data_IF_025149470577
#
_entry.id   IF_025149470577
#
_cell.length_a   1.000
_cell.length_b   1.000
_cell.length_c   1.000
_cell.angle_alpha   90.00
_cell.angle_beta   90.00
_cell.angle_gamma   90.00
#
_symmetry.space_group_name_H-M   'P 1'
#
loop_
_entity.id
_entity.type
_entity.pdbx_description
1 polymer ?
#
# COMPACT_ATOMS: atom_id res chain seq x y z
N UNK A 1 28.29 3.05 9.65
CA UNK A 1 27.41 2.27 9.08
C UNK A 1 25.95 2.93 9.54
N UNK A 2 24.66 3.30 8.82
CA UNK A 2 23.73 3.80 9.27
C UNK A 2 22.66 2.61 9.90
N UNK A 3 22.98 1.24 9.75
CA UNK A 3 22.14 0.50 10.87
C UNK A 3 22.05 1.27 12.60
N UNK A 4 22.70 1.73 12.77
CA UNK A 4 22.74 1.73 14.62
C UNK A 4 21.45 2.86 15.09
N UNK A 5 20.90 3.92 14.08
CA UNK A 5 20.06 4.46 14.09
C UNK A 5 18.76 3.67 14.25
N UNK A 6 18.24 2.55 13.81
CA UNK A 6 17.06 1.85 13.24
C UNK A 6 16.55 1.01 14.71
N UNK A 7 17.55 0.45 15.00
CA UNK A 7 17.65 -0.74 16.41
C UNK A 7 17.84 0.43 17.27
N UNK A 8 18.17 1.13 17.66
CA UNK A 8 17.79 2.52 18.63
C UNK A 8 16.36 3.28 18.51
N UNK A 9 15.70 3.34 17.51
CA UNK A 9 15.02 3.75 17.07
C UNK A 9 13.27 2.58 17.93
N UNK A 10 13.86 1.47 17.38
CA UNK A 10 12.99 0.51 17.77
C UNK A 10 13.22 -0.20 19.11
N UNK A 11 14.46 0.46 19.98
CA UNK A 11 14.45 -0.17 21.67
C UNK A 11 13.35 1.02 21.96
N UNK A 12 13.67 2.46 21.73
CA UNK A 12 13.09 3.52 21.87
C UNK A 12 11.32 3.13 21.86
N UNK A 13 10.79 2.65 21.00
CA UNK A 13 9.60 2.50 20.60
C UNK A 13 9.56 1.04 21.71
N UNK A 14 9.81 0.17 21.60
CA UNK A 14 9.23 -0.89 22.61
C UNK A 14 9.54 -0.20 24.11
N UNK A 15 10.51 0.21 24.74
CA UNK A 15 10.65 1.33 25.86
C UNK A 15 9.00 1.92 26.14
N UNK A 16 8.90 2.11 25.22
CA UNK A 16 7.30 2.94 24.88
C UNK A 16 5.89 2.09 25.31
N UNK A 17 5.88 1.18 24.66
CA UNK A 17 5.39 -0.07 24.14
C UNK A 17 4.93 -0.80 25.77
N UNK A 18 6.07 -1.03 26.23
CA UNK A 18 6.31 -1.61 27.82
C UNK A 18 5.65 -0.39 28.91
N UNK A 19 5.48 1.00 28.87
CA UNK A 19 5.10 1.86 29.93
C UNK A 19 4.04 2.33 29.30
N UNK A 20 2.90 1.76 28.44
CA UNK A 20 1.83 1.91 28.10
C UNK A 20 0.81 1.02 28.43
N UNK A 21 0.49 0.37 29.68
CA UNK A 21 -0.77 0.22 29.86
C UNK A 21 -1.88 -0.72 29.14
N UNK A 22 -2.17 0.52 27.82
CA UNK A 22 -2.99 -0.23 27.34
C UNK A 22 -2.41 -0.28 25.55
N UNK A 23 -1.64 -0.82 25.85
CA UNK A 23 -0.63 -1.05 24.51
C UNK A 23 -0.45 -2.68 24.69
N UNK A 24 -0.47 -3.22 23.66
CA UNK A 24 -0.68 -4.98 23.96
C UNK A 24 0.92 -5.58 23.38
N UNK A 25 1.36 -5.23 22.36
CA UNK A 25 2.34 -5.85 21.57
C UNK A 25 2.56 -4.74 20.42
N UNK A 26 4.10 -4.95 20.06
CA UNK A 26 5.19 -4.44 19.16
C UNK A 26 5.64 -5.28 18.18
N UNK A 27 5.05 -5.67 17.25
CA UNK A 27 5.63 -6.21 15.52
C UNK A 27 6.26 -5.20 15.09
N UNK A 28 7.39 -5.84 14.23
CA UNK A 28 8.31 -4.75 13.28
C UNK A 28 8.43 -6.20 12.22
N UNK A 29 8.03 -5.94 11.22
CA UNK A 29 7.85 -6.29 9.47
C UNK A 29 9.10 -5.42 8.70
N UNK A 30 10.30 -6.32 8.63
CA UNK A 30 11.06 -5.29 7.20
C UNK A 30 11.34 -6.27 6.20
N UNK A 31 11.95 -5.15 5.03
CA UNK A 31 11.85 -5.79 3.86
C UNK A 31 10.11 -5.30 3.43
N UNK A 32 9.67 -4.22 3.47
CA UNK A 32 8.52 -3.54 2.41
C UNK A 32 8.87 -3.09 1.92
N UNK A 33 7.91 -3.06 0.54
CA UNK A 33 8.28 -2.23 -0.87
C UNK A 33 6.31 -1.24 -0.66
N UNK A 34 6.55 -0.10 -0.16
CA UNK A 34 5.77 1.15 -0.34
C UNK A 34 5.69 1.61 -1.33
N UNK A 35 4.05 1.19 -1.93
CA UNK A 35 3.83 1.45 -3.17
C UNK A 35 2.73 2.26 -3.29
N UNK A 36 2.89 3.94 -3.96
CA UNK A 36 2.30 4.92 -3.95
C UNK A 36 1.07 4.71 -5.32
N UNK A 37 -0.12 4.79 -5.61
CA UNK A 37 -0.79 5.14 -6.91
C UNK A 37 -1.15 6.26 -6.65
N UNK A 38 -1.44 7.60 -7.87
CA UNK A 38 -1.71 8.58 -7.98
C UNK A 38 -2.76 8.32 -8.91
N UNK A 39 -4.28 9.08 -8.52
CA UNK A 39 -4.81 9.47 -9.37
C UNK A 39 -5.62 11.00 -9.09
N UNK A 40 -6.43 11.35 -9.89
CA UNK A 40 -7.57 12.28 -9.71
C UNK A 40 -9.08 11.63 -9.41
N UNK A 41 -9.35 11.93 -8.16
CA UNK A 41 -10.96 11.58 -7.92
C UNK A 41 -10.76 9.91 -7.71
N UNK A 42 -9.67 9.55 -7.06
CA UNK A 42 -9.65 8.02 -6.67
C UNK A 42 -10.24 7.75 -5.53
N UNK A 43 -10.70 8.80 -4.41
CA UNK A 43 -11.70 8.91 -3.68
C UNK A 43 -12.85 8.70 -4.20
N UNK A 44 -13.02 9.78 -4.68
CA UNK A 44 -14.20 9.74 -5.48
C UNK A 44 -14.70 8.44 -6.51
N UNK A 45 -13.62 7.69 -6.86
CA UNK A 45 -14.11 6.31 -7.84
C UNK A 45 -14.45 5.03 -7.45
N UNK A 46 -15.72 4.56 -7.33
CA UNK A 46 -16.25 3.63 -6.35
C UNK A 46 -15.35 1.98 -6.86
N UNK A 47 -14.68 1.39 -5.90
CA UNK A 47 -14.16 -0.17 -6.85
C UNK A 47 -12.59 0.19 -7.04
N UNK A 48 -12.14 1.43 -6.95
CA UNK A 48 -11.14 1.66 -7.12
C UNK A 48 -9.85 0.60 -6.06
N UNK A 49 -10.12 0.19 -4.81
CA UNK A 49 -9.36 -0.36 -3.93
C UNK A 49 -9.82 -2.16 -4.46
N UNK A 50 -10.85 -2.79 -4.72
CA UNK A 50 -10.96 -3.82 -4.82
C UNK A 50 -10.84 -4.03 -5.85
N UNK A 51 -10.47 -3.36 -7.22
CA UNK A 51 -9.80 -3.91 -8.34
C UNK A 51 -8.31 -3.95 -8.29
N UNK A 52 -7.55 -3.24 -7.36
CA UNK A 52 -6.06 -3.21 -6.68
C UNK A 52 -5.96 -4.51 -6.02
N UNK A 53 -6.77 -4.61 -4.88
CA UNK A 53 -6.66 -5.88 -3.87
C UNK A 53 -7.25 -6.93 -5.23
N UNK A 54 -8.08 -7.40 -5.77
CA UNK A 54 -8.45 -8.18 -6.70
C UNK A 54 -7.24 -8.82 -7.55
N UNK A 55 -6.47 -7.65 -8.49
CA UNK A 55 -5.51 -8.10 -9.43
C UNK A 55 -4.03 -8.42 -8.43
N UNK A 56 -3.66 -8.08 -7.32
CA UNK A 56 -3.11 -8.48 -6.13
C UNK A 56 -3.13 -10.20 -5.56
N UNK A 57 -4.30 -10.14 -5.06
CA UNK A 57 -4.85 -11.72 -4.42
C UNK A 57 -4.77 -12.62 -5.53
N UNK A 58 -4.94 -12.34 -6.97
CA UNK A 58 -4.80 -13.38 -8.04
C UNK A 58 -3.62 -13.81 -8.50
N UNK A 59 -3.07 -13.09 -7.88
CA UNK A 59 -1.08 -13.40 -8.00
C UNK A 59 -0.46 -13.34 -7.09
N UNK A 60 -1.74 -14.21 -5.92
CA UNK A 60 -1.20 -14.43 -4.50
C UNK A 60 -0.01 -13.07 -3.42
N UNK A 61 -0.33 -12.03 -3.87
CA UNK A 61 0.34 -11.06 -3.46
C UNK A 61 -0.16 -10.74 -2.05
N UNK A 62 0.70 -10.60 -1.04
CA UNK A 62 0.06 -10.66 0.53
C UNK A 62 0.08 -8.67 0.52
N UNK A 63 -1.02 -7.87 1.14
CA UNK A 63 -1.08 -6.56 1.15
C UNK A 63 -1.28 -6.67 2.75
N UNK A 64 -0.01 -5.34 3.34
CA UNK A 64 0.39 -5.57 4.58
C UNK A 64 -0.16 -4.13 5.42
N UNK A 65 -0.30 -3.04 4.09
CA UNK A 65 -1.21 -2.25 4.66
C UNK A 65 -1.61 -1.69 3.38
N UNK A 66 -2.67 -0.68 3.74
CA UNK A 66 -3.00 -0.01 3.19
C UNK A 66 -3.64 1.45 3.45
N UNK A 67 -3.23 2.47 2.84
CA UNK A 67 -3.75 3.87 2.99
C UNK A 67 -4.29 4.45 1.84
N UNK A 68 -5.15 5.34 2.40
CA UNK A 68 -6.39 6.07 0.99
C UNK A 68 -5.57 7.05 1.98
N UNK A 69 -5.44 8.61 0.80
CA UNK A 69 -5.25 9.68 0.80
C UNK A 69 -5.88 10.60 0.02
N UNK A 70 -7.44 11.68 -0.13
CA UNK A 70 -7.82 12.21 -1.51
C UNK A 70 -7.32 11.45 -2.90
N UNK A 71 -6.18 11.74 -3.30
CA UNK A 71 -5.69 11.42 -4.61
C UNK A 71 -4.76 10.59 -4.73
N UNK A 72 -4.36 9.84 -3.86
CA UNK A 72 -4.26 8.63 -3.53
C UNK A 72 -4.36 7.53 -2.96
N UNK A 73 -3.81 6.13 -3.17
CA UNK A 73 -3.98 4.99 -2.46
C UNK A 73 -2.69 3.94 -2.37
N UNK A 74 -1.85 4.10 -1.04
CA UNK A 74 -0.81 3.39 -0.50
C UNK A 74 -1.01 2.17 -0.34
N UNK A 75 0.54 1.18 -0.48
CA UNK A 75 0.22 -0.22 -0.34
C UNK A 75 1.18 -0.60 0.36
N UNK A 76 1.34 -1.16 1.27
CA UNK A 76 2.87 -2.25 1.35
C UNK A 76 2.55 -3.68 0.94
N UNK A 77 3.52 -4.25 0.46
CA UNK A 77 3.95 -5.17 -0.11
C UNK A 77 4.81 -6.06 0.45
N UNK A 78 5.59 -7.42 -0.15
CA UNK A 78 6.44 -7.49 0.14
C UNK A 78 7.59 -7.44 -0.52
N UNK A 79 8.99 -6.95 -0.42
CA UNK A 79 10.44 -5.61 -1.07
C UNK A 79 10.15 -7.29 -2.92
N UNK A 80 10.13 -8.32 -2.32
CA UNK A 80 10.50 -9.51 -3.35
C UNK A 80 9.27 -9.64 -4.41
N UNK A 81 8.02 -8.90 -4.11
CA UNK A 81 6.98 -9.07 -4.97
C UNK A 81 6.75 -7.40 -5.84
N UNK A 82 7.38 -6.09 -5.37
CA UNK A 82 7.14 -4.91 -5.81
C UNK A 82 7.40 -4.74 -7.03
N UNK A 83 8.05 -5.45 -8.25
CA UNK A 83 8.14 -5.07 -9.55
C UNK A 83 6.79 -5.67 -10.16
N UNK A 84 6.25 -6.74 -9.70
CA UNK A 84 5.19 -7.54 -10.24
C UNK A 84 3.32 -6.76 -9.72
N UNK A 85 3.84 -6.40 -8.31
CA UNK A 85 2.28 -5.77 -7.79
C UNK A 85 2.26 -4.29 -8.75
N UNK A 86 3.06 -3.78 -8.87
CA UNK A 86 3.77 -2.14 -9.79
C UNK A 86 2.67 -2.64 -11.20
N UNK A 87 3.25 -3.93 -11.84
CA UNK A 87 2.64 -4.17 -13.45
C UNK A 87 1.51 -4.65 -12.88
N UNK A 88 0.62 -5.22 -12.18
CA UNK A 88 -1.08 -5.93 -11.93
C UNK A 88 -1.47 -4.71 -11.60
N UNK A 89 -1.04 -3.57 -10.22
CA UNK A 89 -1.84 -2.36 -10.77
C UNK A 89 -2.30 -1.38 -11.56
N UNK A 90 -1.20 -1.44 -12.39
CA UNK A 90 -0.77 -0.43 -13.40
C UNK A 90 -1.98 -0.94 -14.60
N UNK A 91 -2.32 -2.50 -14.90
CA UNK A 91 -2.78 -3.20 -15.59
C UNK A 91 -4.37 -2.75 -15.32
N UNK A 92 -4.96 -3.04 -13.77
CA UNK A 92 -6.01 -3.25 -13.44
C UNK A 92 -6.66 -1.19 -13.16
N UNK A 93 -5.88 -0.67 -13.17
CA UNK A 93 -6.47 0.74 -13.42
C UNK A 93 -6.23 1.27 -15.09
N UNK A 94 -5.81 0.61 -15.52
CA UNK A 94 -6.14 1.03 -16.98
C UNK A 94 -7.21 0.75 -17.89
N UNK A 95 -7.94 0.42 -17.52
CA UNK A 95 -8.98 0.32 -17.77
C UNK A 95 -10.44 1.54 -17.66
N UNK A 96 -9.98 2.42 -16.95
CA UNK A 96 -11.07 3.65 -16.75
C UNK A 96 -10.79 5.35 -17.30
N UNK A 97 -9.50 5.10 -18.49
CA UNK A 97 -9.28 6.20 -18.97
C UNK A 97 -9.38 6.08 -20.93
N UNK A 98 -10.35 5.72 -20.77
CA UNK A 98 -10.87 5.39 -23.09
C UNK A 98 -12.28 5.38 -23.05
N UNK A 99 -13.05 5.11 -22.07
CA UNK A 99 -14.70 4.93 -21.98
C UNK A 99 -15.27 5.47 -22.23
N UNK A 100 -15.13 7.20 -22.31
CA UNK A 100 -16.24 8.29 -22.36
C UNK A 100 -16.09 9.31 -22.76
N UNK A 101 -15.45 9.02 -24.25
CA UNK A 101 -15.19 9.84 -25.24
C UNK A 101 -16.08 9.17 -26.88
N UNK A 102 -17.20 8.49 -26.80
CA UNK A 102 -17.36 7.63 -28.31
C UNK A 102 -18.98 7.50 -27.88
N UNK A 103 -19.64 8.64 -27.73
CA UNK A 103 -20.98 8.66 -28.03
C UNK A 103 -21.92 10.07 -27.58
N UNK A 104 -20.88 11.33 -28.75
CA UNK A 104 -22.05 12.32 -29.31
C UNK A 104 -20.94 12.29 -30.26
N UNK A 105 -21.70 11.79 -31.43
CA UNK A 105 -22.15 11.86 -32.86
C UNK A 105 -23.25 12.87 -33.51
#
# INVERSE_FOLDING_TARGET
MPMNRTDELLEALHAIVLKDERALALAVRKNLAFIRVKGVGLEETPGVISRITDALNSAKINIYGIFTITSSVELFVDLKDKEWAIQLIRKALKGDGQKDRSEIG
#
